data_IF_542956097233
#
_entry.id   IF_542956097233
#
_cell.length_a   1.000
_cell.length_b   1.000
_cell.length_c   1.000
_cell.angle_alpha   90.00
_cell.angle_beta   90.00
_cell.angle_gamma   90.00
#
_symmetry.space_group_name_H-M   'P 1'
#
loop_
_entity.id
_entity.type
_entity.pdbx_description
1 polymer ?
#
# COMPACT_ATOMS: atom_id res chain seq x y z
N UNK A 1 14.05 5.11 -0.97
CA UNK A 1 12.79 4.82 -1.47
C UNK A 1 13.09 4.88 -3.25
N UNK A 2 13.36 5.64 -3.56
CA UNK A 2 13.53 6.21 -4.88
C UNK A 2 13.60 5.41 -5.60
N UNK A 3 14.79 4.50 -5.81
CA UNK A 3 15.10 3.24 -6.59
C UNK A 3 13.44 2.30 -6.87
N UNK A 4 12.51 2.35 -6.20
CA UNK A 4 11.90 1.27 -5.93
C UNK A 4 10.86 1.71 -6.60
N UNK A 5 10.55 3.16 -6.59
CA UNK A 5 9.22 4.07 -7.33
C UNK A 5 9.74 4.38 -8.49
N UNK A 6 11.18 4.28 -8.74
CA UNK A 6 11.35 4.81 -9.97
C UNK A 6 11.24 3.47 -11.26
N UNK A 7 11.53 2.15 -10.49
CA UNK A 7 11.15 1.11 -11.16
C UNK A 7 10.03 0.60 -11.53
N UNK A 8 9.13 0.86 -10.34
CA UNK A 8 7.75 0.30 -10.21
C UNK A 8 6.88 1.49 -11.48
N UNK A 9 6.88 2.53 -11.60
CA UNK A 9 6.92 3.79 -12.50
C UNK A 9 7.58 3.68 -13.37
N UNK A 10 8.30 2.63 -13.82
CA UNK A 10 8.79 2.75 -15.28
C UNK A 10 7.72 2.93 -16.20
N UNK A 11 8.08 3.49 -17.39
CA UNK A 11 7.08 3.82 -18.06
C UNK A 11 6.40 2.73 -19.65
N UNK A 12 7.79 2.39 -19.82
CA UNK A 12 7.70 0.53 -20.79
C UNK A 12 7.35 -0.76 -19.63
N UNK A 13 5.94 -0.70 -19.53
CA UNK A 13 5.59 -2.32 -19.01
C UNK A 13 6.50 -3.40 -18.60
N UNK A 14 7.08 -3.49 -19.92
CA UNK A 14 7.86 -4.88 -20.16
C UNK A 14 9.10 -4.54 -19.21
N UNK A 15 9.63 -3.82 -19.05
CA UNK A 15 10.79 -3.20 -18.32
C UNK A 15 10.52 -2.73 -17.01
N UNK A 16 9.31 -2.53 -16.12
CA UNK A 16 8.81 -2.54 -14.68
C UNK A 16 8.89 -3.56 -14.20
N UNK A 17 9.46 -3.49 -12.90
CA UNK A 17 9.89 -3.71 -11.92
C UNK A 17 8.24 -5.08 -11.42
N UNK A 18 8.30 -5.91 -11.30
CA UNK A 18 7.21 -6.95 -11.18
C UNK A 18 6.77 -7.76 -12.36
N UNK A 19 7.50 -7.21 -13.11
CA UNK A 19 7.03 -7.89 -15.07
C UNK A 19 7.34 -9.24 -15.45
N UNK A 20 8.04 -9.43 -15.12
CA UNK A 20 9.42 -10.66 -15.77
C UNK A 20 9.39 -11.92 -14.60
N UNK A 21 9.58 -11.59 -12.90
CA UNK A 21 9.58 -12.62 -12.00
C UNK A 21 7.98 -12.32 -11.16
N UNK A 22 7.33 -11.35 -11.19
CA UNK A 22 6.54 -11.21 -10.38
C UNK A 22 6.45 -10.81 -9.35
N UNK A 23 5.77 -10.66 -8.43
CA UNK A 23 5.84 -10.09 -7.03
C UNK A 23 6.97 -10.52 -6.54
N UNK A 24 8.10 -11.29 -6.74
CA UNK A 24 9.09 -12.19 -6.15
C UNK A 24 9.97 -11.06 -6.74
N UNK A 25 9.91 -9.75 -7.76
CA UNK A 25 11.43 -8.87 -8.06
C UNK A 25 11.21 -7.89 -6.91
N UNK A 26 10.17 -7.77 -6.54
CA UNK A 26 9.42 -6.63 -5.59
C UNK A 26 10.42 -7.04 -4.06
N UNK A 27 9.78 -8.24 -3.82
CA UNK A 27 10.38 -8.75 -2.45
C UNK A 27 11.58 -9.30 -2.56
N UNK A 28 12.24 -9.01 -3.55
CA UNK A 28 13.75 -9.08 -3.27
C UNK A 28 14.73 -7.73 -3.06
N UNK A 29 13.91 -6.63 -3.62
CA UNK A 29 14.53 -5.04 -3.74
C UNK A 29 15.33 -4.94 -2.39
N UNK A 30 15.91 -4.18 -2.66
CA UNK A 30 16.67 -3.71 -0.97
C UNK A 30 16.05 -3.57 -0.36
N UNK A 31 14.79 -2.45 -0.55
CA UNK A 31 13.98 -1.54 0.36
C UNK A 31 13.13 -2.43 1.39
N UNK A 32 12.39 -3.75 0.47
CA UNK A 32 11.71 -4.61 1.55
C UNK A 32 12.92 -5.63 2.20
N UNK A 33 13.99 -5.61 2.29
CA UNK A 33 15.35 -6.02 2.71
C UNK A 33 14.73 -6.76 4.38
N UNK A 34 14.16 -5.95 4.89
CA UNK A 34 13.56 -5.95 6.38
C UNK A 34 12.18 -6.82 6.92
N UNK A 35 11.76 -6.90 5.56
CA UNK A 35 10.51 -7.10 5.05
C UNK A 35 10.61 -8.96 5.53
N UNK A 36 10.02 -9.90 6.62
CA UNK A 36 9.59 -11.16 6.48
C UNK A 36 9.42 -11.61 6.14
N UNK A 37 8.95 -11.86 4.77
CA UNK A 37 7.66 -12.29 3.89
C UNK A 37 6.91 -13.76 4.36
N UNK A 38 7.50 -14.67 5.27
CA UNK A 38 7.13 -16.04 5.63
C UNK A 38 6.77 -15.01 7.10
N UNK A 39 6.60 -14.47 7.53
CA UNK A 39 5.60 -13.83 8.89
C UNK A 39 4.44 -12.91 8.90
N UNK A 40 4.88 -11.86 7.36
CA UNK A 40 4.46 -10.91 7.52
C UNK A 40 2.50 -11.09 7.70
N UNK A 41 2.03 -12.09 6.70
CA UNK A 41 0.66 -12.39 7.38
C UNK A 41 0.03 -12.33 8.97
N UNK A 42 1.10 -13.19 9.39
CA UNK A 42 0.63 -12.98 11.51
C UNK A 42 1.54 -11.81 11.86
N UNK A 43 2.32 -10.82 11.47
CA UNK A 43 2.61 -10.22 12.18
C UNK A 43 1.93 -9.02 12.30
N UNK A 44 1.93 -8.07 13.76
CA UNK A 44 0.97 -7.09 13.87
C UNK A 44 1.17 -6.04 13.16
N UNK A 45 0.21 -5.21 13.11
CA UNK A 45 -0.05 -4.32 12.56
C UNK A 45 0.82 -2.90 13.42
N UNK A 46 1.24 -1.95 12.89
CA UNK A 46 1.57 -1.01 13.60
C UNK A 46 0.24 -0.13 13.91
N UNK A 47 -0.48 0.31 13.07
CA UNK A 47 -1.84 0.52 13.04
C UNK A 47 -2.95 -0.58 13.40
N UNK A 48 -3.68 -0.06 13.98
CA UNK A 48 -4.74 -0.78 14.55
C UNK A 48 -5.94 0.46 14.80
N UNK A 49 -7.02 0.65 13.74
CA UNK A 49 -8.03 1.58 13.85
C UNK A 49 -8.51 2.04 15.59
N UNK A 50 -8.81 2.48 16.11
CA UNK A 50 -9.54 2.26 17.25
C UNK A 50 -10.76 2.54 16.76
N UNK A 51 -12.19 2.11 17.56
CA UNK A 51 -12.95 2.48 16.90
C UNK A 51 -14.05 3.04 18.56
N UNK A 52 -14.29 4.16 18.74
CA UNK A 52 -15.07 4.52 19.61
C UNK A 52 -16.87 3.71 19.63
N UNK A 53 -17.51 3.33 18.38
CA UNK A 53 -18.49 2.59 18.39
C UNK A 53 -18.69 1.24 17.47
N UNK A 54 -19.43 0.65 17.49
CA UNK A 54 -19.74 -0.42 16.44
C UNK A 54 -19.76 0.15 15.17
N UNK A 55 -20.17 1.37 14.96
CA UNK A 55 -20.91 1.94 13.83
C UNK A 55 -19.77 3.31 13.69
N UNK A 56 -19.12 3.33 14.36
CA UNK A 56 -17.66 4.10 13.96
C UNK A 56 -17.27 4.49 12.49
N UNK A 57 -17.52 5.53 11.81
CA UNK A 57 -16.92 6.00 10.47
C UNK A 57 -15.71 6.59 10.28
N UNK A 58 -15.39 7.35 11.10
CA UNK A 58 -14.11 8.38 11.28
C UNK A 58 -13.21 8.14 10.64
N UNK A 59 -12.51 6.93 10.03
CA UNK A 59 -11.82 6.90 8.83
C UNK A 59 -12.05 7.37 7.80
N UNK A 60 -13.74 7.30 7.57
CA UNK A 60 -14.01 7.54 6.27
C UNK A 60 -14.26 8.94 6.04
N UNK A 61 -13.89 9.89 4.48
CA UNK A 61 -14.52 11.08 4.51
C UNK A 61 -15.71 11.09 4.28
N UNK A 62 -16.82 12.24 4.83
CA UNK A 62 -17.79 12.70 4.66
C UNK A 62 -18.19 12.62 3.63
N UNK A 63 -19.56 12.49 2.90
CA UNK A 63 -20.02 12.76 2.03
C UNK A 63 -20.19 14.30 1.33
N UNK A 64 -20.22 15.09 2.30
CA UNK A 64 -20.15 16.05 2.14
C UNK A 64 -18.36 17.06 1.88
N UNK A 65 -17.66 16.51 2.50
CA UNK A 65 -16.11 16.45 2.62
C UNK A 65 -15.44 16.05 0.89
N UNK A 66 -16.04 15.08 0.43
CA UNK A 66 -16.12 14.15 -1.11
C UNK A 66 -16.70 14.82 -1.89
N UNK A 67 -17.63 15.52 -1.87
CA UNK A 67 -18.26 15.90 -3.24
C UNK A 67 -19.06 17.03 -2.83
N UNK A 68 -18.85 18.13 -2.62
CA UNK A 68 -19.28 19.48 -2.79
C UNK A 68 -20.65 19.50 -3.87
N UNK A 69 -21.80 18.95 -3.60
CA UNK A 69 -23.41 19.11 -3.81
C UNK A 69 -23.47 20.69 -3.53
N UNK A 70 -23.64 21.45 -4.58
CA UNK A 70 -24.48 22.57 -4.67
C UNK A 70 -25.79 22.24 -5.04
N UNK A 71 -26.85 22.47 -3.97
CA UNK A 71 -27.88 22.46 -4.20
C UNK A 71 -28.72 23.09 -5.07
#
# INVERSE_FOLDING_TARGET
AKSLIEQLLEHDPSKRLGTLGGAYEIRSHPFCACINWNTLLREKADFVPVLESPDDTSYFDTRQDRYQHSD
#
